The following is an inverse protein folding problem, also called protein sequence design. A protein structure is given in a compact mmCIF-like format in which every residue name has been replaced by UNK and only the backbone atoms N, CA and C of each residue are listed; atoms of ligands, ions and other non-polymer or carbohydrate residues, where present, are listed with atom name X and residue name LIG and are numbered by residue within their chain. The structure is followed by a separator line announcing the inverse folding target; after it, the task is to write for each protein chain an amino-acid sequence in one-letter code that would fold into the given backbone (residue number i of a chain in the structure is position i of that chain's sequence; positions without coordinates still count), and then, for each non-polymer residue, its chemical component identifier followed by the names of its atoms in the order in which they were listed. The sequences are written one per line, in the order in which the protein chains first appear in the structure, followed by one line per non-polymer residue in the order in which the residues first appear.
data_IF_714963928986
#
_entry.id   IF_714963928986
#
_cell.length_a   1.000
_cell.length_b   1.000
_cell.length_c   1.000
_cell.angle_alpha   90.00
_cell.angle_beta   90.00
_cell.angle_gamma   90.00
#
_symmetry.space_group_name_H-M   'P 1'
#
loop_
_entity.id
_entity.type
_entity.pdbx_description
1 polymer ?
#
# COMPACT_ATOMS: atom_id res chain seq x y z
N UNK A 1 68.49 -18.72 27.38
CA UNK A 1 67.78 -19.99 27.05
C UNK A 1 66.68 -19.45 25.93
N UNK A 2 66.64 -19.46 25.06
CA UNK A 2 65.84 -18.10 24.28
C UNK A 2 64.51 -19.43 23.94
N UNK A 3 63.77 -18.74 24.14
CA UNK A 3 61.99 -19.92 23.86
C UNK A 3 61.35 -18.41 23.07
N UNK A 4 61.32 -18.98 22.08
CA UNK A 4 61.01 -17.92 20.65
C UNK A 4 59.14 -18.63 20.97
N UNK A 5 58.21 -18.09 21.02
CA UNK A 5 56.94 -18.43 21.27
C UNK A 5 56.06 -17.49 19.80
N UNK A 6 56.02 -18.32 18.76
CA UNK A 6 55.80 -17.35 17.69
C UNK A 6 54.23 -18.18 17.73
N UNK A 7 53.40 -16.49 18.17
CA UNK A 7 52.67 -16.22 17.96
C UNK A 7 52.10 -16.04 16.61
N UNK A 8 51.53 -17.28 15.92
CA UNK A 8 50.58 -16.82 14.88
C UNK A 8 49.29 -16.33 14.89
N UNK A 9 49.10 -14.95 14.63
CA UNK A 9 48.03 -14.20 14.86
C UNK A 9 46.59 -14.42 14.24
N UNK A 10 45.84 -15.34 13.89
CA UNK A 10 45.23 -15.66 12.74
C UNK A 10 44.48 -14.76 12.57
N UNK A 11 44.50 -13.88 11.61
CA UNK A 11 43.74 -12.65 11.15
C UNK A 11 42.09 -13.48 10.82
N UNK A 12 41.90 -13.60 11.37
CA UNK A 12 40.16 -13.74 11.07
C UNK A 12 39.54 -12.34 10.47
N UNK A 13 39.48 -12.62 9.14
CA UNK A 13 38.89 -11.69 8.03
C UNK A 13 37.91 -11.85 8.31
N UNK A 14 36.71 -11.47 9.08
CA UNK A 14 35.44 -11.67 9.01
C UNK A 14 34.79 -10.55 8.06
N UNK A 15 34.89 -11.07 6.99
CA UNK A 15 33.37 -11.33 5.34
C UNK A 15 32.28 -10.35 6.23
N UNK A 16 31.94 -9.67 7.05
CA UNK A 16 30.50 -9.24 6.91
C UNK A 16 30.08 -8.85 5.35
N UNK A 17 29.73 -9.73 4.84
CA UNK A 17 28.78 -9.44 3.70
C UNK A 17 27.71 -8.48 4.43
N UNK A 18 27.10 -7.57 4.52
CA UNK A 18 25.90 -6.72 4.44
C UNK A 18 25.10 -7.16 3.63
N UNK A 19 24.24 -8.22 3.73
CA UNK A 19 23.39 -8.65 2.79
C UNK A 19 23.05 -7.23 2.70
N UNK A 20 23.33 -6.31 1.80
CA UNK A 20 21.92 -5.06 1.83
C UNK A 20 21.13 -5.57 0.81
N UNK A 21 19.63 -6.03 2.29
CA UNK A 21 18.23 -6.76 1.73
C UNK A 21 17.70 -5.03 0.94
N UNK A 22 18.65 -4.59 -0.01
CA UNK A 22 18.29 -3.02 -1.03
C UNK A 22 17.12 -3.52 -1.99
N UNK A 23 16.72 -4.57 -1.93
CA UNK A 23 15.76 -5.22 -2.92
C UNK A 23 13.97 -4.49 -2.48
N UNK A 24 13.67 -3.15 -2.49
CA UNK A 24 12.56 -2.69 -2.52
C UNK A 24 12.21 -1.82 -4.31
N UNK A 25 11.74 -3.20 -5.02
CA UNK A 25 11.39 -2.41 -6.38
C UNK A 25 10.70 -4.44 -7.16
N UNK A 26 11.79 -5.41 -6.77
CA UNK A 26 11.70 -6.34 -7.60
C UNK A 26 11.21 -7.68 -6.81
N UNK A 27 10.66 -7.52 -5.62
CA UNK A 27 10.28 -8.47 -4.89
C UNK A 27 8.84 -9.32 -5.51
N UNK A 28 8.79 -9.49 -7.26
CA UNK A 28 8.07 -10.15 -7.08
C UNK A 28 7.41 -11.45 -6.10
N UNK A 29 6.90 -10.83 -5.47
CA UNK A 29 5.90 -12.13 -4.29
C UNK A 29 5.09 -12.37 -4.98
N UNK A 30 5.09 -13.46 -6.02
CA UNK A 30 4.19 -14.15 -6.68
C UNK A 30 2.87 -14.61 -5.81
N UNK A 31 1.85 -14.03 -5.93
CA UNK A 31 0.53 -14.07 -5.57
C UNK A 31 0.25 -12.51 -4.42
N UNK A 32 0.81 -11.81 -4.22
CA UNK A 32 0.31 -10.74 -3.18
C UNK A 32 -0.04 -9.74 -4.45
N UNK A 33 -1.40 -9.18 -4.25
CA UNK A 33 -1.68 -8.22 -4.92
C UNK A 33 -1.44 -6.86 -4.18
N UNK A 34 -1.25 -5.68 -4.68
CA UNK A 34 -0.96 -4.69 -3.99
C UNK A 34 -2.20 -3.86 -3.57
N UNK A 35 -2.31 -3.44 -2.28
CA UNK A 35 -3.75 -2.81 -1.49
C UNK A 35 -3.90 -1.30 -2.44
N UNK A 36 -4.97 -1.05 -2.84
CA UNK A 36 -5.68 0.26 -3.14
C UNK A 36 -6.42 0.87 -2.32
N UNK A 37 -6.31 1.55 -1.04
CA UNK A 37 -7.36 1.49 -0.63
C UNK A 37 -8.12 3.25 -1.04
N UNK A 38 -9.43 2.90 -0.88
CA UNK A 38 -10.37 4.08 -1.43
C UNK A 38 -11.59 4.38 -0.46
N UNK A 39 -11.47 5.80 -0.15
CA UNK A 39 -11.96 6.80 0.68
C UNK A 39 -13.42 7.31 0.14
N UNK A 40 -14.05 7.00 1.10
CA UNK A 40 -15.92 7.18 0.82
C UNK A 40 -16.36 7.92 2.24
N UNK A 41 -17.47 8.58 2.66
CA UNK A 41 -18.10 8.89 3.39
C UNK A 41 -19.30 7.74 4.12
N UNK A 42 -19.46 6.84 3.32
CA UNK A 42 -20.18 5.94 2.83
C UNK A 42 -22.01 6.31 3.22
N UNK A 43 -22.31 7.79 3.13
CA UNK A 43 -23.33 8.18 3.26
C UNK A 43 -24.25 8.75 2.18
N UNK A 44 -23.35 9.35 0.86
CA UNK A 44 -24.09 9.57 -0.02
C UNK A 44 -25.00 8.30 -1.13
N UNK A 45 -25.80 8.17 -0.72
CA UNK A 45 -26.60 7.55 -1.67
C UNK A 45 -27.22 8.07 -3.01
N UNK A 46 -27.56 7.89 -4.41
CA UNK A 46 -27.07 6.38 -4.65
C UNK A 46 -25.56 5.91 -5.34
N UNK A 47 -24.73 6.70 -4.90
CA UNK A 47 -22.88 6.66 -5.23
C UNK A 47 -22.81 6.04 -4.54
N UNK A 48 -22.36 6.24 -2.96
CA UNK A 48 -21.57 5.43 -2.21
C UNK A 48 -22.34 5.72 -0.49
N UNK A 49 -22.63 3.98 -0.11
CA UNK A 49 -23.56 3.80 1.31
C UNK A 49 -23.08 2.67 1.36
N UNK A 50 -23.22 2.35 2.98
CA UNK A 50 -22.68 0.90 2.88
C UNK A 50 -24.31 0.30 3.39
N UNK A 51 -24.76 -0.93 3.29
CA UNK A 51 -25.59 -1.94 3.48
C UNK A 51 -25.12 -3.03 5.10
N UNK A 52 -25.42 -2.54 5.82
CA UNK A 52 -24.43 -3.55 6.76
C UNK A 52 -22.69 -2.97 6.75
N UNK A 53 -22.29 -4.08 6.56
CA UNK A 53 -20.88 -3.67 6.33
C UNK A 53 -20.43 -3.22 5.32
N UNK A 54 -21.21 -3.97 4.14
CA UNK A 54 -20.66 -3.88 2.56
C UNK A 54 -21.28 -2.31 2.13
N UNK A 55 -19.81 -2.11 1.29
CA UNK A 55 -19.80 -0.94 0.09
C UNK A 55 -20.76 -1.15 -0.63
N UNK A 56 -21.74 -0.52 -1.66
CA UNK A 56 -22.43 -0.22 -1.64
C UNK A 56 -22.87 1.28 -2.56
N UNK A 57 -23.02 1.33 -4.23
CA UNK A 57 -23.35 2.55 -4.97
C UNK A 57 -22.61 2.49 -6.13
N UNK A 58 -23.16 3.55 -6.93
CA UNK A 58 -22.42 3.51 -8.63
C UNK A 58 -20.65 3.64 -8.60
N UNK A 59 -20.39 4.88 -7.29
CA UNK A 59 -19.12 4.99 -7.52
C UNK A 59 -18.02 3.53 -7.34
N UNK A 60 -18.89 2.83 -6.25
CA UNK A 60 -18.12 1.88 -5.24
C UNK A 60 -18.25 -0.20 -6.85
N UNK A 61 -19.32 0.09 -7.30
CA UNK A 61 -19.49 -0.72 -8.40
C UNK A 61 -18.34 -0.31 -9.41
N UNK A 62 -18.18 1.07 -10.16
CA UNK A 62 -17.39 2.02 -10.94
C UNK A 62 -16.01 1.13 -10.55
N UNK A 63 -15.64 1.78 -9.37
CA UNK A 63 -14.40 1.06 -8.69
C UNK A 63 -14.03 0.10 -8.80
N UNK A 64 -14.84 -1.02 -8.30
CA UNK A 64 -14.90 -2.46 -7.92
C UNK A 64 -14.56 -3.11 -9.88
N UNK A 65 -15.43 -2.58 -10.76
CA UNK A 65 -15.22 -2.55 -12.19
C UNK A 65 -13.86 -2.51 -12.94
N UNK A 66 -13.53 -1.81 -12.22
CA UNK A 66 -11.94 -0.91 -13.16
C UNK A 66 -10.51 -1.70 -12.34
N UNK A 67 -10.81 -2.62 -11.05
CA UNK A 67 -9.63 -3.17 -10.73
C UNK A 67 -10.05 -4.80 -10.89
N UNK A 68 -11.62 -5.31 -11.13
CA UNK A 68 -11.50 -6.06 -11.48
C UNK A 68 -10.96 -7.70 -11.79
N UNK A 69 -10.40 -7.46 -12.75
CA UNK A 69 -9.45 -8.53 -13.29
C UNK A 69 -7.64 -7.73 -13.26
N UNK A 70 -7.24 -7.29 -12.33
CA UNK A 70 -5.94 -7.16 -11.76
C UNK A 70 -5.29 -7.67 -11.18
N UNK A 71 -4.60 -7.94 -11.68
CA UNK A 71 -3.65 -9.22 -11.29
C UNK A 71 -2.32 -8.66 -10.21
N UNK A 72 -2.34 -7.53 -10.19
CA UNK A 72 -1.72 -6.68 -9.34
C UNK A 72 -2.22 -5.81 -8.50
N UNK A 73 -3.37 -5.55 -8.63
CA UNK A 73 -3.96 -4.78 -7.32
C UNK A 73 -5.80 -5.20 -6.91
N UNK A 74 -5.47 -4.93 -5.21
CA UNK A 74 -6.78 -5.59 -4.92
C UNK A 74 -7.25 -3.72 -4.51
N UNK A 75 -9.00 -4.15 -4.36
CA UNK A 75 -9.30 -2.53 -3.54
C UNK A 75 -9.87 -2.81 -1.95
N UNK A 76 -9.45 -2.40 -1.01
CA UNK A 76 -10.18 -1.71 0.12
C UNK A 76 -10.70 -0.85 0.06
N UNK A 77 -12.51 -0.60 0.41
CA UNK A 77 -12.98 0.60 0.77
C UNK A 77 -12.98 1.44 2.18
N UNK A 78 -13.09 2.01 2.53
CA UNK A 78 -12.35 2.71 3.71
C UNK A 78 -13.55 4.16 4.01
N UNK A 79 -14.72 4.18 5.28
CA UNK A 79 -15.11 4.98 5.73
C UNK A 79 -14.27 5.98 6.52
N UNK A 80 -14.81 7.62 5.36
CA UNK A 80 -13.80 8.85 5.87
C UNK A 80 -14.67 9.85 6.06
N UNK A 81 -14.70 10.79 6.66
CA UNK A 81 -15.51 11.58 7.26
C UNK A 81 -15.33 12.44 5.82
N UNK A 82 -16.60 12.95 5.27
CA UNK A 82 -16.27 13.89 3.77
C UNK A 82 -15.12 14.87 3.57
N UNK A 83 -15.00 15.50 4.58
CA UNK A 83 -13.92 16.75 4.75
C UNK A 83 -12.28 16.39 4.80
N UNK A 84 -12.30 14.85 4.88
CA UNK A 84 -10.94 14.34 5.37
C UNK A 84 -10.71 13.32 3.94
N UNK A 85 -11.30 13.18 2.92
CA UNK A 85 -10.96 12.38 2.10
C UNK A 85 -9.88 12.71 1.17
N UNK A 86 -10.03 13.75 0.78
CA UNK A 86 -9.19 14.90 -0.49
C UNK A 86 -7.79 14.66 0.30
N UNK A 87 -8.10 15.34 2.00
CA UNK A 87 -6.95 15.45 2.61
C UNK A 87 -5.84 14.40 2.67
N UNK A 88 -7.11 13.32 3.20
CA UNK A 88 -5.94 11.90 2.71
C UNK A 88 -5.52 11.71 1.87
N UNK A 89 -6.20 11.94 0.85
CA UNK A 89 -5.36 11.41 -0.69
C UNK A 89 -4.37 12.15 -1.45
N UNK A 90 -4.14 13.41 -0.58
CA UNK A 90 -3.20 14.47 -1.08
C UNK A 90 -2.01 14.49 -0.13
N UNK A 91 -1.91 13.56 1.07
CA UNK A 91 -1.22 12.80 1.76
C UNK A 91 -0.76 11.63 1.73
N UNK A 92 -1.05 11.03 0.77
CA UNK A 92 -1.08 9.86 0.24
C UNK A 92 -1.17 8.70 1.51
N UNK A 93 -2.52 8.97 1.95
CA UNK A 93 -3.09 7.57 2.90
C UNK A 93 -4.31 7.15 2.57
N UNK A 94 -4.41 7.67 1.72
CA UNK A 94 -5.69 6.52 0.65
C UNK A 94 -5.00 6.78 -1.21
N UNK A 95 -5.24 6.06 -1.68
CA UNK A 95 -5.28 6.06 -3.11
C UNK A 95 -6.25 6.80 -4.30
N UNK A 96 -7.58 6.34 -4.31
CA UNK A 96 -8.52 6.50 -4.32
C UNK A 96 -9.69 7.24 -3.48
N UNK A 97 -10.02 8.28 -3.87
CA UNK A 97 -11.72 9.13 -3.28
C UNK A 97 -12.46 8.45 -4.27
N UNK A 98 -13.79 8.18 -3.53
CA UNK A 98 -15.24 7.79 -4.11
C UNK A 98 -16.20 8.60 -3.32
N UNK A 99 -16.21 9.45 -4.08
CA UNK A 99 -17.75 9.88 -3.16
C UNK A 99 -18.61 10.83 -3.70
N UNK A 100 -18.99 10.96 -4.88
CA UNK A 100 -19.86 11.89 -5.99
C UNK A 100 -18.97 12.86 -6.41
N UNK A 101 -17.46 13.04 -6.57
CA UNK A 101 -16.47 14.05 -6.98
C UNK A 101 -16.90 14.40 -8.29
N UNK A 102 -17.70 15.40 -8.78
CA UNK A 102 -17.45 16.08 -9.80
C UNK A 102 -16.28 16.94 -10.27
N UNK A 103 -16.06 17.67 -11.25
CA UNK A 103 -15.61 18.16 -11.89
C UNK A 103 -15.41 19.53 -11.68
N UNK A 104 -15.45 20.66 -11.22
CA UNK A 104 -15.51 22.22 -11.49
C UNK A 104 -14.68 22.89 -12.26
N UNK A 105 -14.90 23.83 -13.17
CA UNK A 105 -14.11 24.47 -13.74
C UNK A 105 -14.27 26.26 -13.15
N UNK A 106 -13.43 26.06 -12.50
CA UNK A 106 -12.91 27.89 -11.27
C UNK A 106 -11.78 28.10 -12.02
#
# INVERSE_FOLDING_TARGET
MKKWLAVMGILGLSVMTLAACGNKGDSKVSGEKQTITVATDSDTAPFTFKKGDDFKGYDIDLVKAVFKDSDKYEVKFVTTPFDSILIGVDSGRYQIAANDFNYNEE
#
